data_IF_215924865897
#
_entry.id   IF_215924865897
#
_cell.length_a   1.000
_cell.length_b   1.000
_cell.length_c   1.000
_cell.angle_alpha   90.00
_cell.angle_beta   90.00
_cell.angle_gamma   90.00
#
_symmetry.space_group_name_H-M   'P 1'
#
loop_
_entity.id
_entity.type
_entity.pdbx_description
1 polymer ?
#
# COMPACT_ATOMS: atom_id res chain seq x y z
N UNK A 1 11.26 -13.63 8.35
CA UNK A 1 10.02 -14.15 7.93
C UNK A 1 8.85 -14.84 8.63
N UNK A 2 8.81 -13.26 9.47
CA UNK A 2 7.59 -13.33 10.82
C UNK A 2 6.68 -12.43 10.70
N UNK A 3 5.64 -12.88 10.31
CA UNK A 3 4.25 -12.08 10.55
C UNK A 3 3.19 -11.30 9.28
N UNK A 4 4.21 -11.47 7.90
CA UNK A 4 3.66 -11.11 6.78
C UNK A 4 1.99 -11.28 6.54
N UNK A 5 1.79 -12.82 6.19
CA UNK A 5 0.42 -13.83 6.38
C UNK A 5 -0.65 -13.06 7.41
N UNK A 6 0.17 -12.65 8.32
CA UNK A 6 -0.64 -12.25 9.88
C UNK A 6 -0.98 -11.00 8.87
N UNK A 7 -0.22 -10.22 8.71
CA UNK A 7 -0.65 -8.89 8.50
C UNK A 7 -1.37 -8.59 7.05
N UNK A 8 -1.56 -9.23 6.35
CA UNK A 8 -2.42 -9.21 5.17
C UNK A 8 -3.78 -10.13 5.36
N UNK A 9 -3.98 -11.41 6.59
CA UNK A 9 -5.26 -12.01 6.89
C UNK A 9 -6.57 -10.66 7.25
N UNK A 10 -5.05 -9.98 8.63
CA UNK A 10 -5.65 -8.81 9.04
C UNK A 10 -6.23 -7.45 8.02
N UNK A 11 -5.33 -7.11 6.94
CA UNK A 11 -5.93 -6.24 6.19
C UNK A 11 -6.78 -6.25 5.02
N UNK A 12 -7.17 -8.12 4.81
CA UNK A 12 -8.23 -8.00 4.21
C UNK A 12 -9.54 -8.08 4.76
N UNK A 13 -9.24 -8.43 6.44
CA UNK A 13 -10.08 -8.17 7.35
C UNK A 13 -10.63 -6.89 7.43
N UNK A 14 -9.82 -5.85 7.84
CA UNK A 14 -10.06 -4.42 7.68
C UNK A 14 -10.82 -4.07 6.43
N UNK A 15 -10.40 -4.29 5.13
CA UNK A 15 -11.13 -4.30 3.99
C UNK A 15 -12.33 -4.40 3.67
N UNK A 16 -12.50 -6.05 3.90
CA UNK A 16 -13.74 -6.26 3.51
C UNK A 16 -14.91 -5.90 4.70
N UNK A 17 -14.71 -5.12 5.53
CA UNK A 17 -15.58 -4.43 6.49
C UNK A 17 -15.96 -5.48 7.71
N UNK A 18 -15.04 -6.85 7.56
CA UNK A 18 -15.31 -7.31 8.78
C UNK A 18 -14.47 -7.37 10.17
N UNK A 19 -13.58 -6.44 10.51
CA UNK A 19 -13.21 -6.17 11.24
C UNK A 19 -14.29 -4.23 11.89
N UNK A 20 -15.43 -4.56 11.85
CA UNK A 20 -16.39 -3.12 12.18
C UNK A 20 -16.82 -3.26 13.82
N UNK A 21 -16.16 -4.21 14.59
CA UNK A 21 -16.53 -4.53 16.42
C UNK A 21 -15.37 -4.06 17.38
N UNK A 22 -15.21 -3.31 18.10
CA UNK A 22 -14.77 -2.98 19.54
C UNK A 22 -13.85 -4.65 19.64
N UNK A 23 -14.27 -5.74 19.66
CA UNK A 23 -13.66 -7.00 19.62
C UNK A 23 -12.32 -7.33 18.76
N UNK A 24 -12.20 -6.88 17.98
CA UNK A 24 -11.33 -7.00 17.30
C UNK A 24 -10.17 -6.28 17.45
N UNK A 25 -10.23 -5.11 18.24
CA UNK A 25 -9.55 -3.90 18.33
C UNK A 25 -8.49 -4.54 18.93
N UNK A 26 -8.66 -5.00 19.97
CA UNK A 26 -7.10 -5.72 21.05
C UNK A 26 -6.16 -6.93 19.72
N UNK A 27 -6.98 -7.13 18.85
CA UNK A 27 -5.80 -7.49 17.59
C UNK A 27 -5.50 -6.73 17.06
N UNK A 28 -5.84 -5.52 16.83
CA UNK A 28 -5.49 -4.24 16.17
C UNK A 28 -4.41 -3.45 16.87
N UNK A 29 -4.68 -3.82 18.09
CA UNK A 29 -3.88 -3.00 19.07
C UNK A 29 -1.96 -3.02 19.28
N UNK A 30 -2.19 -4.26 18.88
CA UNK A 30 -0.65 -5.40 19.12
C UNK A 30 0.12 -5.78 18.11
N UNK A 31 1.41 -5.81 17.82
CA UNK A 31 2.08 -6.41 16.96
C UNK A 31 1.80 -6.12 15.67
N UNK A 32 1.39 -6.98 15.11
CA UNK A 32 1.17 -7.38 13.10
C UNK A 32 -0.03 -6.48 13.10
N UNK A 33 -1.80 -6.23 14.18
CA UNK A 33 -2.24 -5.77 13.83
C UNK A 33 -2.44 -3.98 13.27
N UNK A 34 -1.31 -3.71 14.63
CA UNK A 34 -1.15 -2.25 14.52
C UNK A 34 0.06 -1.78 13.01
N UNK A 35 0.94 -2.53 12.87
CA UNK A 35 1.37 -2.57 11.03
C UNK A 35 0.11 -2.65 10.33
N UNK A 36 -0.54 -3.51 10.07
CA UNK A 36 -1.77 -3.72 9.34
C UNK A 36 -2.81 -2.52 8.99
N UNK A 37 -3.17 -1.96 10.26
CA UNK A 37 -3.89 -0.56 9.83
C UNK A 37 -2.81 0.63 9.68
N UNK A 38 -1.80 0.33 10.15
CA UNK A 38 -0.99 1.83 9.75
C UNK A 38 -0.83 1.65 8.16
N UNK A 39 -0.78 0.59 7.77
CA UNK A 39 -0.79 0.29 6.23
C UNK A 39 -1.59 0.42 5.26
N UNK A 40 -2.93 0.08 6.07
CA UNK A 40 -4.20 0.35 5.36
C UNK A 40 -4.31 1.57 5.19
N UNK A 41 -4.11 2.42 6.36
CA UNK A 41 -4.61 3.56 6.06
C UNK A 41 -3.85 4.61 5.03
N UNK A 42 -2.71 3.99 5.12
CA UNK A 42 -1.30 4.54 4.26
C UNK A 42 -1.72 4.22 2.90
N UNK A 43 -2.18 3.09 2.53
CA UNK A 43 -2.31 2.68 1.24
C UNK A 43 -3.63 3.43 0.60
N UNK A 44 -4.84 3.42 1.14
CA UNK A 44 -6.04 4.06 0.72
C UNK A 44 -5.60 5.47 0.86
N UNK A 45 -5.10 6.45 1.80
CA UNK A 45 -4.96 7.97 1.89
C UNK A 45 -3.69 7.60 -0.30
N UNK A 46 -2.89 6.84 -0.36
CA UNK A 46 -2.10 7.09 -1.07
C UNK A 46 -3.06 6.82 -2.24
N UNK A 47 -3.96 6.05 -2.73
CA UNK A 47 -5.08 5.74 -3.65
C UNK A 47 -5.82 7.01 -3.23
N UNK A 48 -6.40 7.37 -2.58
CA UNK A 48 -6.89 9.03 -2.95
C UNK A 48 -5.99 9.66 -3.21
N UNK A 49 -4.88 9.98 -2.96
CA UNK A 49 -4.32 11.27 -3.89
C UNK A 49 -3.70 10.49 -5.53
N UNK A 50 -3.63 9.23 -5.77
CA UNK A 50 -3.69 8.95 -6.81
C UNK A 50 -4.87 9.58 -7.71
N UNK A 51 -5.78 8.89 -7.13
CA UNK A 51 -7.65 9.20 -7.73
C UNK A 51 -7.59 11.13 -7.52
N UNK A 52 -6.79 11.60 -7.03
CA UNK A 52 -7.10 13.59 -7.15
C UNK A 52 -7.10 14.30 -8.24
N UNK A 53 -7.69 15.04 -8.46
CA UNK A 53 -8.09 15.97 -10.37
C UNK A 53 -6.57 16.65 -10.06
N UNK A 54 -5.94 16.23 -10.96
CA UNK A 54 -5.14 17.19 -11.42
C UNK A 54 -3.41 16.72 -10.89
N UNK A 55 -3.58 15.33 -10.25
CA UNK A 55 -2.08 14.51 -9.73
C UNK A 55 -1.66 13.84 -10.78
N UNK A 56 -0.31 14.22 -10.68
CA UNK A 56 0.77 13.86 -12.04
C UNK A 56 1.24 12.53 -10.96
N UNK A 57 0.94 11.24 -11.57
CA UNK A 57 1.55 9.58 -10.95
C UNK A 57 2.58 9.73 -11.85
N UNK A 58 3.73 8.87 -11.02
CA UNK A 58 4.94 8.34 -11.49
C UNK A 58 5.13 6.80 -10.55
N UNK A 59 5.78 5.82 -11.16
CA UNK A 59 6.02 4.80 -10.76
C UNK A 59 7.12 3.97 -11.04
N UNK A 60 7.97 3.41 -10.33
CA UNK A 60 9.29 3.02 -10.24
C UNK A 60 9.37 1.94 -9.57
N UNK A 61 10.18 0.85 -9.92
CA UNK A 61 10.42 -0.67 -9.45
C UNK A 61 11.57 -0.44 -8.37
N UNK A 62 11.90 -0.86 -6.99
CA UNK A 62 12.45 -0.28 -6.26
C UNK A 62 12.80 -1.78 -6.00
N UNK A 63 14.05 -2.22 -6.21
CA UNK A 63 15.46 -3.78 -5.48
C UNK A 63 15.66 -4.23 -6.43
N UNK A 64 16.14 -4.11 -8.07
CA UNK A 64 16.86 -4.79 -8.74
C UNK A 64 18.43 -4.13 -8.48
N UNK A 65 19.07 -4.21 -7.14
CA UNK A 65 20.37 -3.30 -7.47
C UNK A 65 20.73 -2.85 -6.27
N UNK A 66 19.68 -2.45 -5.40
CA UNK A 66 20.05 -1.09 -4.68
C UNK A 66 19.81 -1.70 -2.77
N UNK A 67 20.71 -1.28 -1.76
CA UNK A 67 20.99 -1.20 -0.37
C UNK A 67 19.02 -1.64 -0.05
N UNK A 68 18.26 -1.75 0.08
CA UNK A 68 16.96 -1.65 0.14
C UNK A 68 16.29 -2.74 -0.65
N UNK A 69 16.07 -3.94 0.00
CA UNK A 69 15.78 -5.50 -0.70
C UNK A 69 14.39 -5.96 -0.44
N UNK A 70 13.87 -5.11 0.42
CA UNK A 70 12.57 -4.92 1.21
C UNK A 70 11.15 -4.28 0.06
N UNK A 71 11.75 -3.28 -0.72
CA UNK A 71 10.50 -2.63 -1.41
C UNK A 71 10.56 -3.20 -2.96
N UNK A 72 9.19 -3.33 -2.77
CA UNK A 72 9.07 -3.82 -4.57
C UNK A 72 8.53 -2.62 -5.50
N UNK A 73 8.06 -1.44 -4.94
CA UNK A 73 7.38 0.10 -5.71
C UNK A 73 7.74 0.85 -4.77
N UNK A 74 8.04 2.04 -5.88
CA UNK A 74 7.93 3.29 -5.02
C UNK A 74 6.91 4.11 -6.64
N UNK A 75 6.03 4.41 -5.31
CA UNK A 75 4.55 5.65 -6.22
C UNK A 75 5.45 6.87 -5.95
N UNK A 76 4.95 7.98 -6.59
CA UNK A 76 5.26 9.52 -6.75
C UNK A 76 4.37 10.17 -7.39
N UNK A 77 3.24 11.07 -6.23
CA UNK A 77 2.50 11.44 -6.99
C UNK A 77 2.71 13.34 -6.33
N UNK A 78 2.63 14.28 -7.78
CA UNK A 78 3.28 15.53 -7.92
C UNK A 78 1.13 16.05 -8.16
N UNK A 79 1.25 17.12 -6.89
CA UNK A 79 -0.12 18.01 -7.11
C UNK A 79 0.28 19.44 -6.72
N UNK A 80 0.00 20.26 -7.43
CA UNK A 80 0.47 21.69 -7.14
C UNK A 80 1.62 22.26 -6.17
N UNK A 81 2.54 21.66 -6.77
CA UNK A 81 4.32 21.90 -6.67
C UNK A 81 4.35 20.98 -5.13
N UNK A 82 3.56 19.96 -4.60
CA UNK A 82 3.96 19.43 -3.73
C UNK A 82 4.53 17.94 -4.10
N UNK A 83 5.36 17.48 -3.83
CA UNK A 83 5.73 15.96 -4.00
C UNK A 83 5.60 14.67 -2.79
N UNK A 84 4.34 13.78 -2.84
CA UNK A 84 4.64 12.85 -2.00
C UNK A 84 4.90 11.42 -2.81
N UNK A 85 6.13 10.84 -1.74
CA UNK A 85 6.60 9.13 -2.52
C UNK A 85 6.54 8.60 -1.44
N UNK A 86 5.63 7.27 -1.81
CA UNK A 86 5.19 6.06 -1.09
C UNK A 86 5.90 4.41 -1.93
N UNK A 87 6.74 4.49 -0.56
CA UNK A 87 7.56 3.34 -0.83
C UNK A 87 7.12 1.90 -0.37
N UNK A 88 6.43 1.24 -1.05
CA UNK A 88 5.42 -0.27 -0.98
C UNK A 88 6.41 -1.40 -0.88
N UNK A 89 6.46 -2.10 -0.27
CA UNK A 89 6.79 -3.56 0.16
C UNK A 89 6.25 -4.66 -0.52
N UNK A 90 6.85 -6.02 -0.85
CA UNK A 90 6.42 -7.01 -1.41
C UNK A 90 4.67 -6.59 -1.64
N UNK A 91 4.48 -7.47 -0.09
CA UNK A 91 2.74 -7.64 -0.37
C UNK A 91 2.14 -6.20 0.18
N UNK A 92 2.35 -5.31 0.41
CA UNK A 92 1.71 -3.94 -0.23
C UNK A 92 1.57 -3.41 -1.31
N UNK A 93 2.36 -3.85 -2.16
CA UNK A 93 2.51 -3.54 -3.64
C UNK A 93 1.42 -4.51 -4.17
N UNK A 94 1.02 -5.64 -3.52
CA UNK A 94 0.16 -6.75 -4.17
C UNK A 94 -0.91 -6.52 -3.76
N UNK A 95 -1.19 -6.26 -2.34
CA UNK A 95 -3.01 -5.72 -1.57
C UNK A 95 -3.10 -4.36 -2.84
N UNK A 96 -2.41 -3.02 -2.39
CA UNK A 96 -2.64 -2.10 -3.41
C UNK A 96 -2.75 -2.02 -4.92
N UNK A 97 -2.45 -3.21 -5.26
CA UNK A 97 -2.44 -3.02 -6.98
C UNK A 97 -4.16 -4.00 -6.95
N UNK A 98 -4.08 -5.47 -6.61
CA UNK A 98 -4.98 -6.07 -6.81
C UNK A 98 -6.10 -6.00 -5.97
N UNK A 99 -6.23 -5.86 -4.66
CA UNK A 99 -7.39 -5.98 -3.97
C UNK A 99 -7.88 -4.42 -3.27
N UNK A 100 -7.03 -3.17 -3.57
CA UNK A 100 -7.27 -1.75 -3.35
C UNK A 100 -8.01 -1.14 -4.97
N UNK A 101 -7.95 -1.88 -5.71
CA UNK A 101 -7.84 -1.47 -7.11
C UNK A 101 -6.90 -0.46 -7.46
N UNK A 102 -5.68 -0.39 -7.01
CA UNK A 102 -4.66 0.67 -7.46
C UNK A 102 -3.86 0.42 -8.72
N UNK A 103 -4.03 -0.46 -9.72
CA UNK A 103 -3.98 -0.60 -10.82
C UNK A 103 -4.58 0.08 -11.78
N UNK A 104 -5.60 0.54 -11.59
CA UNK A 104 -6.47 1.08 -12.39
C UNK A 104 -5.79 2.39 -12.55
N UNK A 105 -5.29 3.37 -11.55
CA UNK A 105 -4.89 4.44 -11.24
C UNK A 105 -3.47 4.63 -11.97
N UNK A 106 -2.50 4.03 -11.27
CA UNK A 106 -1.28 3.49 -12.05
C UNK A 106 -1.16 3.72 -13.23
N UNK A 107 -0.07 4.52 -14.08
CA UNK A 107 0.00 4.67 -15.61
C UNK A 107 0.47 3.07 -15.81
N UNK A 108 0.43 3.15 -17.07
CA UNK A 108 0.94 1.68 -17.72
C UNK A 108 2.17 1.37 -17.16
N UNK A 109 2.55 0.53 -16.15
CA UNK A 109 4.00 -0.02 -15.62
C UNK A 109 4.34 -0.97 -16.86
N UNK A 110 5.43 0.22 -17.49
CA UNK A 110 6.17 -0.59 -19.09
C UNK A 110 7.24 -1.59 -18.48
N UNK A 111 6.35 -2.67 -17.68
CA UNK A 111 7.35 -3.72 -17.43
C UNK A 111 7.20 -4.96 -18.27
N UNK A 112 8.67 -4.41 -18.99
CA UNK A 112 8.86 -5.99 -18.96
C UNK A 112 8.51 -7.21 -18.26
N UNK A 113 7.68 -8.10 -18.20
CA UNK A 113 7.83 -9.45 -17.42
C UNK A 113 8.74 -10.46 -17.60
#
# INVERSE_FOLDING_TARGET
>A
MGNEREIIEIIHAIHSGKCSRNMHFDKLSRGSGRRAHVAYNRLTSLLAEISGEGSKVSVARVGRGGRCRCHAFEVSVERMGYTHHARLSGWETRFFLDDLGGRDFLPALEVEL
#
